data_IF_054443901706
#
_entry.id   IF_054443901706
#
_cell.length_a   1.000
_cell.length_b   1.000
_cell.length_c   1.000
_cell.angle_alpha   90.00
_cell.angle_beta   90.00
_cell.angle_gamma   90.00
#
_symmetry.space_group_name_H-M   'P 1'
#
loop_
_entity.id
_entity.type
_entity.pdbx_description
1 polymer ?
#
# COMPACT_ATOMS: atom_id res chain seq x y z
N UNK A 1 -14.39 -0.73 12.72
CA UNK A 1 -13.50 0.47 12.72
C UNK A 1 -11.78 0.29 12.33
N UNK A 2 -11.74 0.27 11.46
CA UNK A 2 -9.71 -0.19 10.85
C UNK A 2 -9.01 0.51 11.32
N UNK A 3 -7.97 0.22 12.33
CA UNK A 3 -7.09 0.76 13.03
C UNK A 3 -5.75 1.17 11.92
N UNK A 4 -4.65 1.47 12.35
CA UNK A 4 -3.41 1.57 11.54
C UNK A 4 -2.91 0.67 11.01
N UNK A 5 -2.63 -0.85 12.43
CA UNK A 5 -1.93 -1.95 12.09
C UNK A 5 -2.78 -2.99 11.55
N UNK A 6 -4.27 -2.86 11.08
CA UNK A 6 -4.66 -3.68 10.17
C UNK A 6 -4.65 -2.71 8.50
N UNK A 7 -4.83 -1.48 8.48
CA UNK A 7 -4.52 -1.10 7.35
C UNK A 7 -3.10 -1.27 6.98
N UNK A 8 -2.19 -1.88 7.79
CA UNK A 8 -0.84 -1.88 7.03
C UNK A 8 -0.41 -3.26 7.18
N UNK A 9 -0.99 -4.12 7.61
CA UNK A 9 -1.47 -5.73 7.65
C UNK A 9 -2.12 -5.91 6.26
N UNK A 10 -2.88 -4.97 5.74
CA UNK A 10 -3.85 -5.11 4.49
C UNK A 10 -2.66 -4.46 3.42
N UNK A 11 -1.89 -4.06 3.27
CA UNK A 11 -0.99 -3.09 2.59
C UNK A 11 -0.03 -4.16 2.22
N UNK A 12 0.29 -4.55 3.26
CA UNK A 12 1.36 -6.11 2.94
C UNK A 12 0.57 -7.26 2.31
N UNK A 13 -0.16 -7.76 2.69
CA UNK A 13 -0.71 -8.64 2.38
C UNK A 13 -1.33 -8.46 1.17
N UNK A 14 -1.49 -7.66 0.30
CA UNK A 14 -2.19 -7.09 -1.07
C UNK A 14 -0.56 -7.25 -1.71
N UNK A 15 0.42 -7.07 -1.53
CA UNK A 15 1.48 -7.46 -2.61
C UNK A 15 2.65 -8.61 -2.29
N UNK A 16 2.87 -8.65 -1.30
CA UNK A 16 3.70 -8.98 -0.35
C UNK A 16 3.59 -10.03 0.49
N UNK A 17 2.24 -11.14 0.36
CA UNK A 17 1.50 -12.34 1.37
C UNK A 17 2.60 -13.34 1.75
N UNK A 18 3.83 -13.09 1.60
CA UNK A 18 5.40 -14.26 1.55
C UNK A 18 5.45 -13.62 2.74
N UNK A 19 5.85 -12.53 2.94
CA UNK A 19 6.16 -11.47 4.29
C UNK A 19 5.43 -10.80 4.64
N UNK A 20 4.22 -11.35 5.28
CA UNK A 20 3.07 -11.09 5.76
C UNK A 20 3.64 -10.24 6.41
N UNK A 21 4.32 -10.34 7.85
CA UNK A 21 4.98 -10.28 8.67
C UNK A 21 5.58 -8.86 8.40
N UNK A 22 6.17 -8.11 7.56
CA UNK A 22 6.53 -6.68 7.08
C UNK A 22 5.65 -5.92 7.83
N UNK A 23 4.71 -6.05 7.49
CA UNK A 23 3.36 -5.08 8.04
C UNK A 23 3.64 -4.25 9.36
N UNK A 24 4.51 -4.31 9.94
CA UNK A 24 5.16 -3.97 11.43
C UNK A 24 6.16 -2.78 10.70
N UNK A 25 7.07 -2.65 9.93
CA UNK A 25 7.59 -1.80 9.27
C UNK A 25 6.70 -0.68 8.89
N UNK A 26 5.40 -1.02 8.30
CA UNK A 26 4.60 0.38 7.69
C UNK A 26 3.67 0.93 8.84
N UNK A 27 3.66 0.11 10.14
CA UNK A 27 3.10 0.39 11.64
C UNK A 27 3.59 1.77 12.40
N UNK A 28 3.75 3.03 11.58
CA UNK A 28 4.64 3.94 12.08
C UNK A 28 3.98 4.71 12.19
N UNK A 29 4.76 6.01 12.47
CA UNK A 29 4.30 7.73 12.67
C UNK A 29 4.92 8.26 10.79
N UNK A 30 5.52 7.15 9.89
CA UNK A 30 5.84 7.67 8.87
C UNK A 30 4.94 6.71 7.73
N UNK A 31 4.50 6.48 7.99
CA UNK A 31 3.26 5.27 7.65
C UNK A 31 3.28 5.62 5.60
N UNK A 32 3.39 6.51 5.19
CA UNK A 32 3.28 6.90 4.01
C UNK A 32 4.48 7.03 3.31
N UNK A 33 5.40 7.47 3.55
CA UNK A 33 6.59 6.79 3.62
C UNK A 33 7.49 5.63 3.34
N UNK A 34 6.97 4.83 4.52
CA UNK A 34 7.58 3.48 4.52
C UNK A 34 6.04 2.90 3.29
N UNK A 35 5.57 2.52 3.72
CA UNK A 35 4.36 2.17 2.70
C UNK A 35 5.29 2.49 0.87
N UNK A 36 5.50 3.95 0.75
CA UNK A 36 5.79 3.99 -0.83
C UNK A 36 7.42 3.69 -0.73
N UNK A 37 8.32 3.49 0.18
CA UNK A 37 9.80 2.71 0.17
C UNK A 37 9.24 1.21 0.12
N UNK A 38 8.44 0.75 0.74
CA UNK A 38 8.43 -0.53 0.83
C UNK A 38 7.74 -0.94 -0.51
N UNK A 39 6.57 -0.53 -0.87
CA UNK A 39 6.14 -0.90 -2.88
C UNK A 39 7.15 -0.85 -3.69
N UNK A 40 8.20 0.45 -3.61
CA UNK A 40 9.10 0.70 -4.99
C UNK A 40 9.91 -0.16 -4.94
N UNK A 41 10.65 -0.79 -3.11
CA UNK A 41 11.92 -1.71 -3.42
C UNK A 41 11.41 -3.06 -3.98
N UNK A 42 9.55 -3.44 -3.61
CA UNK A 42 9.17 -4.59 -4.02
C UNK A 42 8.43 -4.88 -5.71
N UNK A 43 8.36 -3.50 -6.04
CA UNK A 43 8.42 -3.50 -7.38
C UNK A 43 9.33 -3.84 -8.15
N UNK A 44 10.06 -2.67 -8.10
CA UNK A 44 11.75 -2.73 -8.48
C UNK A 44 12.32 -4.58 -8.39
N UNK A 45 12.22 -5.09 -7.60
CA UNK A 45 12.13 -6.58 -7.05
C UNK A 45 12.12 -7.50 -7.37
N UNK A 46 11.14 -7.22 -8.58
CA UNK A 46 9.65 -7.98 -9.63
C UNK A 46 10.10 -7.53 -11.13
N UNK A 47 11.37 -6.62 -11.45
CA UNK A 47 11.46 -5.97 -12.63
C UNK A 47 11.03 -4.97 -12.68
N UNK A 48 9.75 -4.56 -12.23
CA UNK A 48 8.99 -3.65 -12.54
C UNK A 48 9.31 -2.03 -11.94
N UNK A 49 10.50 -1.54 -12.22
CA UNK A 49 10.95 0.03 -11.18
C UNK A 49 10.26 1.31 -12.11
N UNK A 50 9.43 0.35 -13.39
CA UNK A 50 8.88 1.60 -13.93
C UNK A 50 7.45 1.91 -13.36
N UNK A 51 7.23 0.98 -12.36
CA UNK A 51 6.29 1.38 -11.35
C UNK A 51 6.04 2.68 -10.56
N UNK A 52 7.01 3.47 -10.16
CA UNK A 52 7.83 3.90 -9.32
C UNK A 52 7.59 5.74 -9.07
N UNK A 53 7.08 5.91 -10.30
CA UNK A 53 6.30 7.36 -10.19
C UNK A 53 4.75 7.17 -10.03
N UNK A 54 4.28 6.08 -10.19
CA UNK A 54 2.51 5.92 -10.40
C UNK A 54 2.46 5.34 -8.27
N UNK A 55 3.65 4.74 -7.83
CA UNK A 55 3.62 4.51 -6.98
C UNK A 55 3.80 6.03 -5.38
N UNK A 56 4.19 7.01 -6.21
CA UNK A 56 4.50 8.09 -5.28
C UNK A 56 3.38 8.98 -5.15
N UNK A 57 2.84 8.76 -7.07
CA UNK A 57 1.52 9.74 -6.96
C UNK A 57 0.60 9.20 -6.58
N UNK A 58 0.17 7.44 -5.93
CA UNK A 58 -0.99 7.27 -5.48
C UNK A 58 -0.42 7.39 -3.94
N UNK A 59 0.50 7.61 -3.70
CA UNK A 59 0.92 7.50 -2.08
C UNK A 59 0.57 9.09 -1.74
N UNK A 60 1.07 9.61 -2.43
CA UNK A 60 0.66 11.24 -2.17
C UNK A 60 -0.64 11.71 -2.64
N UNK A 61 -1.59 11.04 -3.37
CA UNK A 61 -2.84 11.25 -3.43
C UNK A 61 -3.80 10.93 -2.16
N UNK A 62 -2.91 10.22 -1.45
CA UNK A 62 -3.69 9.59 0.17
C UNK A 62 -3.07 9.60 0.99
N UNK A 63 -2.25 11.11 1.10
CA UNK A 63 -1.67 11.58 2.21
C UNK A 63 -2.30 12.14 3.54
N UNK A 64 -3.68 12.29 3.08
CA UNK A 64 -4.97 12.77 4.05
C UNK A 64 -5.07 11.80 4.78
N UNK A 65 -5.47 10.37 4.30
CA UNK A 65 -5.27 9.14 5.29
C UNK A 65 -4.56 8.95 5.67
N UNK A 66 -3.29 8.84 5.31
CA UNK A 66 -2.15 8.08 6.00
C UNK A 66 -1.85 9.25 7.45
N UNK A 67 -2.26 10.35 7.21
CA UNK A 67 -1.86 11.64 8.31
C UNK A 67 -3.25 11.33 9.17
N UNK A 68 -4.32 10.78 8.78
CA UNK A 68 -5.69 10.62 9.62
C UNK A 68 -5.07 9.10 11.11
N UNK A 69 -5.08 8.36 9.81
CA UNK A 69 -4.60 6.79 10.57
C UNK A 69 -3.67 6.99 11.86
N UNK A 70 -2.65 7.85 11.10
CA UNK A 70 -1.44 7.51 11.82
C UNK A 70 -1.26 8.78 13.09
N UNK A 71 -2.53 9.48 13.39
CA UNK A 71 -2.91 10.65 13.95
C UNK A 71 -4.18 9.64 15.36
N UNK A 72 -4.25 8.13 14.93
CA UNK A 72 -5.17 7.09 16.04
C UNK A 72 -6.34 7.60 15.65
N UNK A 73 -6.91 8.57 14.33
CA UNK A 73 -8.36 7.86 13.99
C UNK A 73 -8.26 6.91 13.52
N UNK A 74 -9.39 6.07 13.21
CA UNK A 74 -10.15 4.67 12.59
C UNK A 74 -10.56 5.08 10.93
N UNK A 75 -10.41 4.14 10.29
CA UNK A 75 -10.82 4.26 9.06
C UNK A 75 -12.38 3.38 8.97
N UNK A 76 -13.00 3.83 8.12
CA UNK A 76 -14.81 3.14 8.01
C UNK A 76 -14.13 1.71 6.75
N UNK A 77 -15.24 1.14 6.53
CA UNK A 77 -15.26 -0.28 5.80
C UNK A 77 -14.94 0.61 3.99
N UNK A 78 -15.79 1.55 4.06
CA UNK A 78 -15.96 2.45 2.68
C UNK A 78 -14.68 3.19 2.48
N UNK A 79 -13.69 3.80 3.56
CA UNK A 79 -12.64 4.72 3.90
C UNK A 79 -11.61 3.57 3.07
N UNK A 80 -11.53 2.93 3.81
CA UNK A 80 -10.90 1.49 3.75
C UNK A 80 -10.85 1.20 2.64
N UNK A 81 -11.92 0.72 1.76
CA UNK A 81 -12.19 0.35 0.58
C UNK A 81 -11.53 1.05 -0.99
N UNK A 82 -11.89 2.52 -0.69
CA UNK A 82 -11.68 3.37 -1.44
C UNK A 82 -9.85 3.82 -1.16
N UNK A 83 -9.25 4.01 -0.15
CA UNK A 83 -7.79 3.81 -0.01
C UNK A 83 -7.07 3.02 -0.45
N UNK A 84 -7.76 1.59 -0.44
CA UNK A 84 -6.90 0.17 -0.66
C UNK A 84 -6.80 -0.28 -2.21
N UNK A 85 -8.12 1.15 -3.01
CA UNK A 85 -8.31 0.60 -4.60
C UNK A 85 -7.22 0.79 -4.94
N UNK A 86 -6.59 2.12 -4.67
CA UNK A 86 -4.75 2.84 -6.05
C UNK A 86 -4.15 1.27 -6.11
N UNK A 87 -3.73 0.85 -4.84
CA UNK A 87 -2.85 0.05 -4.86
C UNK A 87 -3.20 -1.10 -5.43
N UNK A 88 -4.50 -1.80 -5.24
CA UNK A 88 -4.90 -3.11 -5.93
C UNK A 88 -4.37 -2.89 -7.38
N UNK A 89 -4.85 -1.57 -7.65
CA UNK A 89 -4.79 -1.37 -9.12
C UNK A 89 -3.19 -1.68 -9.49
N UNK A 90 -2.78 -0.94 -9.11
CA UNK A 90 -1.05 -1.11 -9.05
C UNK A 90 -0.52 -2.86 -9.07
N UNK A 91 -1.14 -3.41 -8.43
CA UNK A 91 -0.93 -4.51 -7.97
C UNK A 91 -1.21 -5.23 -9.77
N UNK A 92 -2.23 -5.38 -10.01
CA UNK A 92 -3.06 -5.45 -11.13
C UNK A 92 -1.97 -5.18 -12.33
N UNK A 93 -2.02 -4.16 -12.44
CA UNK A 93 -1.16 -3.75 -13.48
C UNK A 93 0.44 -3.90 -13.67
N UNK A 94 1.16 -4.43 -12.57
CA UNK A 94 2.28 -4.75 -13.04
C UNK A 94 3.15 -5.95 -12.40
N UNK A 95 1.81 -6.84 -11.54
CA UNK A 95 2.21 -8.01 -11.22
C UNK A 95 1.53 -9.07 -11.83
N UNK A 96 0.24 -8.39 -11.62
CA UNK A 96 -1.07 -9.31 -12.45
C UNK A 96 -1.19 -9.30 -14.00
N UNK A 97 -0.46 -8.79 -14.78
CA UNK A 97 -1.07 -8.73 -15.39
C UNK A 97 -1.08 -10.12 -16.20
N UNK A 98 -2.04 -9.77 -17.17
CA UNK A 98 -2.82 -11.79 -17.25
C UNK A 98 -1.83 -11.69 -18.54
N UNK A 99 -1.01 -12.76 -18.82
CA UNK A 99 -0.85 -13.31 -19.67
C UNK A 99 -1.58 -13.61 -20.80
N UNK A 100 -2.25 -12.85 -21.64
CA UNK A 100 -2.74 -13.00 -22.69
C UNK A 100 -2.76 -13.58 -23.43
N UNK A 101 -3.81 -14.77 -23.31
CA UNK A 101 -3.46 -16.21 -24.81
C UNK A 101 -3.72 -15.46 -25.61
#
# INVERSE_FOLDING_TARGET
>A
MIDQEQVARTLINLIDVVHQENWVLLNTKDMAKQTEEYFIRFFSEHGKAEATDEIKEVTKKNQDIFDRITSGNELNAKEMRDFMEPYRFLKTKYIHQSKGL
#
